data_IF_429964366547
#
_entry.id   IF_429964366547
#
_cell.length_a   1.000
_cell.length_b   1.000
_cell.length_c   1.000
_cell.angle_alpha   90.00
_cell.angle_beta   90.00
_cell.angle_gamma   90.00
#
_symmetry.space_group_name_H-M   'P 1'
#
loop_
_entity.id
_entity.type
_entity.pdbx_description
1 polymer ?
#
# COMPACT_ATOMS: atom_id res chain seq x y z
N UNK A 1 38.07 -4.60 21.59
CA UNK A 1 39.02 -3.37 22.41
C UNK A 1 39.32 -2.92 21.16
N UNK A 2 39.44 -2.03 20.76
CA UNK A 2 40.27 -1.21 19.90
C UNK A 2 39.50 0.34 19.88
N UNK A 3 40.12 1.49 20.78
CA UNK A 3 39.52 2.61 20.56
C UNK A 3 40.72 3.35 19.29
N UNK A 4 40.24 4.41 19.13
CA UNK A 4 40.81 6.21 18.51
C UNK A 4 40.38 5.83 17.17
N UNK A 5 40.38 7.49 16.43
CA UNK A 5 39.66 8.72 16.64
C UNK A 5 39.94 9.00 15.11
N UNK A 6 38.99 9.98 14.88
CA UNK A 6 39.37 11.42 13.91
C UNK A 6 38.52 12.07 14.23
N UNK A 7 39.09 13.53 14.54
CA UNK A 7 38.77 14.65 15.01
C UNK A 7 38.20 15.84 14.19
N UNK A 8 37.28 16.54 14.76
CA UNK A 8 36.30 17.43 13.91
C UNK A 8 37.54 18.67 13.11
N UNK A 9 36.69 19.01 12.19
CA UNK A 9 37.27 19.94 11.04
C UNK A 9 35.56 21.39 11.26
N UNK A 10 35.88 21.67 12.13
CA UNK A 10 34.83 23.39 11.47
C UNK A 10 35.12 24.27 10.54
N UNK A 11 34.46 24.72 9.97
CA UNK A 11 34.67 25.87 9.20
C UNK A 11 32.93 26.59 8.62
N UNK A 12 32.52 27.40 9.24
CA UNK A 12 32.55 28.80 8.73
C UNK A 12 31.29 28.88 7.69
N UNK A 13 30.40 29.37 7.71
CA UNK A 13 29.44 30.65 7.21
C UNK A 13 29.33 30.59 5.75
N UNK A 14 28.37 30.27 4.85
CA UNK A 14 27.76 31.36 4.05
C UNK A 14 26.12 31.69 4.39
N UNK A 15 25.40 32.17 5.64
CA UNK A 15 23.97 32.43 5.40
C UNK A 15 23.85 33.46 3.78
N UNK A 16 23.32 32.60 2.91
CA UNK A 16 22.85 32.78 1.82
C UNK A 16 21.67 33.67 1.66
N UNK A 17 21.01 34.76 2.28
CA UNK A 17 19.68 35.32 2.38
C UNK A 17 19.13 35.33 0.56
N UNK A 18 19.01 34.17 0.50
CA UNK A 18 18.04 34.40 -1.17
C UNK A 18 16.68 35.17 -0.48
N UNK A 19 17.04 37.29 -0.56
CA UNK A 19 15.73 37.75 -1.03
C UNK A 19 15.25 37.67 -2.25
N UNK A 20 14.39 36.69 -2.91
CA UNK A 20 13.54 36.39 -3.82
C UNK A 20 12.00 37.44 -3.14
N UNK A 21 11.90 38.44 -4.24
CA UNK A 21 10.38 38.83 -3.99
C UNK A 21 10.03 38.02 -4.93
N UNK A 22 9.26 36.89 -4.53
CA UNK A 22 7.87 36.29 -4.69
C UNK A 22 6.56 37.41 -3.90
N UNK A 23 5.58 38.47 -4.53
CA UNK A 23 4.61 38.27 -4.38
C UNK A 23 3.37 37.49 -5.30
N UNK A 24 3.84 36.09 -4.66
CA UNK A 24 2.82 34.82 -4.86
C UNK A 24 1.90 34.97 -3.66
N UNK A 25 0.73 34.63 -3.47
CA UNK A 25 -0.34 34.43 -2.77
C UNK A 25 0.52 32.94 -1.58
N UNK A 26 0.80 33.41 -0.50
CA UNK A 26 1.69 32.30 0.02
C UNK A 26 0.06 31.38 0.10
N UNK A 27 0.26 30.30 -0.45
CA UNK A 27 -0.44 29.31 -0.30
C UNK A 27 -0.58 28.97 1.36
N UNK A 28 -1.61 29.45 2.16
CA UNK A 28 -1.69 29.55 3.94
C UNK A 28 -1.33 28.43 4.16
N UNK A 29 -1.15 27.53 4.23
CA UNK A 29 -0.93 26.09 4.32
C UNK A 29 0.74 25.52 4.18
N UNK A 30 1.38 25.25 4.90
CA UNK A 30 2.99 24.77 5.18
C UNK A 30 2.96 23.51 5.08
N UNK A 31 4.29 22.98 4.19
CA UNK A 31 4.47 21.26 4.60
C UNK A 31 4.56 21.25 5.77
N UNK A 32 4.15 19.98 6.43
CA UNK A 32 4.35 19.08 7.90
C UNK A 32 6.02 18.07 7.41
N UNK A 33 6.69 18.21 8.75
CA UNK A 33 7.89 17.55 8.86
C UNK A 33 7.26 16.00 8.82
N UNK A 34 8.02 14.86 8.08
CA UNK A 34 7.90 13.63 8.97
C UNK A 34 8.46 13.00 9.59
N UNK A 35 7.68 11.80 10.34
CA UNK A 35 7.91 11.70 11.73
C UNK A 35 9.17 10.77 11.76
N UNK A 36 9.67 11.23 12.55
CA UNK A 36 11.22 10.30 12.97
C UNK A 36 10.89 8.62 12.83
N UNK A 37 12.11 7.48 12.45
CA UNK A 37 11.32 6.23 12.53
C UNK A 37 11.82 5.90 14.06
N UNK A 38 10.65 5.13 14.54
CA UNK A 38 10.86 5.09 16.19
C UNK A 38 12.02 4.18 16.41
N UNK A 39 12.49 4.06 17.79
CA UNK A 39 13.81 3.60 18.39
C UNK A 39 13.82 1.90 18.46
N UNK A 40 12.38 2.12 18.83
CA UNK A 40 11.95 0.30 19.10
C UNK A 40 10.63 -0.24 17.82
N UNK A 41 10.91 -0.89 17.51
CA UNK A 41 9.75 -1.36 16.48
C UNK A 41 9.03 -2.41 16.59
N UNK A 42 8.08 -2.60 17.17
CA UNK A 42 6.33 -3.58 17.63
C UNK A 42 5.47 -3.39 16.73
N UNK A 43 4.20 -3.94 16.90
CA UNK A 43 3.23 -3.48 16.33
C UNK A 43 2.47 -2.16 16.56
N UNK A 44 2.46 -1.79 17.08
CA UNK A 44 1.59 -0.29 17.92
C UNK A 44 2.54 0.63 17.22
N UNK A 45 3.90 0.73 17.63
CA UNK A 45 4.68 1.67 16.70
C UNK A 45 4.61 1.70 15.20
N UNK A 46 4.65 0.22 14.88
CA UNK A 46 4.99 0.18 13.47
C UNK A 46 3.21 0.55 12.69
N UNK A 47 2.34 0.67 13.25
CA UNK A 47 1.02 0.80 12.94
C UNK A 47 1.15 2.52 12.60
N UNK A 48 1.30 3.36 14.13
CA UNK A 48 1.19 4.57 14.64
C UNK A 48 2.30 5.60 13.68
N UNK A 49 3.48 4.75 13.27
CA UNK A 49 4.50 5.51 12.68
C UNK A 49 4.01 5.27 11.10
N UNK A 50 3.67 3.90 10.67
CA UNK A 50 3.11 3.76 8.84
C UNK A 50 1.47 5.30 8.62
N UNK A 51 0.92 5.52 9.51
CA UNK A 51 0.16 6.34 9.71
C UNK A 51 0.17 7.69 9.27
N UNK A 52 1.03 8.01 10.66
CA UNK A 52 1.65 9.36 10.51
C UNK A 52 2.25 9.77 9.59
N UNK A 53 3.36 8.63 8.81
CA UNK A 53 3.82 9.01 7.68
C UNK A 53 3.61 9.45 6.58
N UNK A 54 2.33 8.37 6.43
CA UNK A 54 1.45 8.27 5.01
C UNK A 54 0.82 9.51 5.16
N UNK A 55 0.21 10.02 5.93
CA UNK A 55 -0.48 11.22 6.71
C UNK A 55 0.06 12.40 6.08
N UNK A 56 2.07 12.94 6.76
CA UNK A 56 2.61 13.69 6.41
C UNK A 56 2.95 13.55 4.52
N UNK A 57 3.07 12.30 4.04
CA UNK A 57 3.05 12.36 2.46
C UNK A 57 2.33 12.64 2.03
N UNK A 58 1.08 12.20 2.10
CA UNK A 58 -0.23 12.72 1.03
C UNK A 58 -0.57 14.25 1.29
N UNK A 59 -0.25 14.90 2.88
CA UNK A 59 -0.69 16.29 2.88
C UNK A 59 0.54 17.02 2.35
N UNK A 60 1.80 17.11 2.02
CA UNK A 60 2.82 17.26 1.69
C UNK A 60 2.06 17.46 -0.09
N UNK A 61 1.97 16.03 -0.71
CA UNK A 61 2.17 16.23 -2.23
C UNK A 61 1.21 16.81 -2.75
N UNK A 62 -0.11 16.96 -1.79
CA UNK A 62 -1.22 17.58 -2.37
C UNK A 62 -1.18 19.14 -2.06
N UNK A 63 -0.67 19.34 -0.90
CA UNK A 63 0.08 21.55 -1.40
C UNK A 63 0.98 21.35 -2.13
N UNK A 64 1.86 20.30 -2.82
CA UNK A 64 2.92 21.51 -3.39
C UNK A 64 2.13 20.86 -5.22
N UNK A 65 0.96 19.60 -5.03
CA UNK A 65 0.58 19.88 -6.32
C UNK A 65 -0.41 21.33 -6.79
N UNK A 66 -1.07 21.52 -5.50
CA UNK A 66 -1.67 22.57 -5.65
C UNK A 66 -2.00 23.85 -4.85
N UNK A 67 -1.50 24.94 -5.26
CA UNK A 67 -1.82 26.33 -4.47
C UNK A 67 -2.67 26.79 -4.10
N UNK A 68 -3.79 26.34 -5.14
CA UNK A 68 -5.36 26.98 -4.28
C UNK A 68 -5.98 26.34 -3.17
N UNK A 69 -5.31 25.30 -2.78
CA UNK A 69 -5.70 24.61 -1.49
C UNK A 69 -5.36 25.65 -0.18
N UNK A 70 -6.42 26.00 0.65
CA UNK A 70 -6.59 26.56 2.11
C UNK A 70 -7.46 25.99 3.31
N UNK A 71 -7.43 25.06 2.77
CA UNK A 71 -7.88 23.66 3.74
C UNK A 71 -7.29 22.63 3.63
N UNK A 72 -7.11 21.51 4.35
CA UNK A 72 -6.59 20.12 4.22
C UNK A 72 -6.56 19.28 5.49
N UNK A 73 -7.53 18.33 5.22
CA UNK A 73 -7.69 17.03 6.31
C UNK A 73 -7.52 15.48 6.15
N UNK A 74 -6.59 15.00 6.97
CA UNK A 74 -6.47 13.69 6.50
C UNK A 74 -6.70 12.71 7.56
N UNK A 75 -7.79 11.55 7.40
CA UNK A 75 -7.15 11.04 8.40
C UNK A 75 -7.26 9.23 7.84
N UNK A 76 -5.99 8.87 8.26
CA UNK A 76 -5.80 7.88 7.40
C UNK A 76 -5.74 6.30 9.28
N UNK A 77 -6.37 5.20 8.34
CA UNK A 77 -6.51 4.14 8.72
C UNK A 77 -5.30 3.40 8.68
N UNK A 78 -4.15 2.75 9.92
CA UNK A 78 -3.84 2.00 9.31
C UNK A 78 -3.55 0.14 10.02
N UNK A 79 -3.43 -0.59 9.81
CA UNK A 79 -3.27 -1.90 10.52
C UNK A 79 -2.38 -2.89 10.11
N UNK A 80 -1.85 -3.64 10.62
CA UNK A 80 -0.94 -4.85 10.27
C UNK A 80 -2.11 -6.15 9.42
N UNK A 81 -1.39 -5.93 8.09
CA UNK A 81 -1.32 -6.98 7.07
C UNK A 81 -0.78 -8.41 7.06
N UNK A 82 0.35 -7.87 7.69
CA UNK A 82 1.52 -9.48 8.06
C UNK A 82 2.40 -8.96 8.67
N UNK A 83 3.40 -10.10 9.70
CA UNK A 83 3.82 -10.06 10.47
C UNK A 83 5.09 -11.23 10.19
N UNK A 84 6.24 -10.83 10.09
CA UNK A 84 6.95 -12.07 10.36
C UNK A 84 8.52 -11.82 10.73
N UNK A 85 8.97 -12.37 11.87
CA UNK A 85 10.03 -12.26 12.64
C UNK A 85 9.69 -11.01 13.33
N UNK A 86 10.96 -9.69 12.95
CA UNK A 86 10.79 -8.25 13.28
C UNK A 86 10.17 -7.89 12.21
N UNK A 87 10.15 -8.12 11.27
CA UNK A 87 9.26 -7.17 10.27
C UNK A 87 7.62 -7.14 10.39
N UNK A 88 7.28 -6.03 10.08
CA UNK A 88 6.01 -5.57 10.02
C UNK A 88 5.26 -5.22 8.51
N UNK A 89 4.58 -5.52 7.65
CA UNK A 89 3.51 -5.20 6.90
C UNK A 89 2.24 -4.73 7.23
N UNK A 90 2.80 -2.71 7.24
CA UNK A 90 1.29 -2.04 7.64
C UNK A 90 0.56 -1.91 6.04
N UNK A 91 -0.44 -2.15 6.23
CA UNK A 91 -1.61 -1.07 5.61
C UNK A 91 -2.06 -0.20 5.74
N UNK A 92 -1.95 1.26 5.50
CA UNK A 92 -2.16 2.35 5.13
C UNK A 92 -3.68 2.84 4.09
N UNK A 93 -4.75 3.20 4.56
CA UNK A 93 -5.38 4.41 3.36
C UNK A 93 -6.11 5.02 4.23
N UNK A 94 -6.11 6.62 3.25
CA UNK A 94 -6.81 7.60 4.07
C UNK A 94 -8.03 8.07 3.48
N UNK A 95 -8.78 8.81 4.17
CA UNK A 95 -9.60 9.55 4.17
C UNK A 95 -9.40 11.37 4.13
N UNK A 96 -9.85 12.03 2.83
CA UNK A 96 -9.65 13.38 3.07
C UNK A 96 -10.70 14.31 3.05
N UNK A 97 -10.23 15.73 3.15
CA UNK A 97 -11.16 16.43 2.91
C UNK A 97 -10.09 17.29 2.38
N UNK A 98 -10.66 18.17 1.39
CA UNK A 98 -9.98 19.50 0.98
C UNK A 98 -10.93 20.63 0.82
N UNK A 99 -10.60 21.59 1.07
CA UNK A 99 -10.95 22.83 1.16
C UNK A 99 -10.20 23.56 -0.15
N UNK A 100 -10.59 24.26 -1.32
CA UNK A 100 -9.74 25.13 -2.37
C UNK A 100 -10.41 26.38 -2.52
N UNK A 101 -9.84 27.42 -3.34
CA UNK A 101 -9.92 28.82 -3.65
C UNK A 101 -9.47 29.19 -4.78
N UNK A 102 -10.43 29.19 -5.79
CA UNK A 102 -10.10 29.70 -7.30
C UNK A 102 -10.93 31.25 -7.32
N UNK A 103 -11.03 31.45 -8.90
CA UNK A 103 -11.68 32.46 -9.55
C UNK A 103 -12.96 32.08 -9.37
N UNK A 104 -13.44 30.88 -9.42
CA UNK A 104 -14.96 30.51 -9.30
C UNK A 104 -15.06 30.40 -7.81
N UNK A 105 -15.05 31.05 -7.06
CA UNK A 105 -14.75 31.12 -5.22
C UNK A 105 -14.07 29.53 -5.01
N UNK A 106 -15.04 29.48 -3.51
CA UNK A 106 -14.87 28.28 -2.90
C UNK A 106 -15.22 26.84 -2.94
N UNK A 107 -14.61 25.62 -3.46
CA UNK A 107 -14.80 24.76 -3.58
C UNK A 107 -14.41 23.60 -2.37
N UNK A 108 -15.17 22.65 -2.41
CA UNK A 108 -14.99 21.47 -1.31
C UNK A 108 -15.01 20.33 -2.08
N UNK A 109 -13.83 19.46 -1.27
CA UNK A 109 -13.90 18.03 -1.99
C UNK A 109 -13.57 17.07 -1.45
N UNK A 110 -13.86 15.72 -1.32
CA UNK A 110 -13.66 14.74 -0.36
C UNK A 110 -13.45 13.15 -1.56
N UNK A 111 -12.22 12.33 -0.65
CA UNK A 111 -11.70 11.65 -1.34
C UNK A 111 -11.22 10.40 -0.72
N UNK A 112 -10.90 9.16 -0.93
CA UNK A 112 -10.20 8.09 -0.38
C UNK A 112 -8.71 8.05 -1.17
N UNK A 113 -7.61 7.55 -0.77
CA UNK A 113 -6.10 6.97 -1.09
C UNK A 113 -6.71 5.88 -1.73
N UNK A 114 -5.71 5.13 -2.03
CA UNK A 114 -5.58 4.03 -2.77
C UNK A 114 -4.48 3.53 -1.31
N UNK A 115 -4.78 1.93 -1.08
CA UNK A 115 -4.14 1.66 0.12
C UNK A 115 -2.63 1.62 -0.53
N UNK A 116 -1.73 2.12 0.63
CA UNK A 116 -0.51 2.41 0.86
C UNK A 116 -0.15 1.03 1.53
N UNK A 117 1.02 0.38 1.54
CA UNK A 117 1.67 -0.74 2.33
C UNK A 117 3.18 -0.01 2.61
N UNK A 118 3.49 -0.45 3.87
CA UNK A 118 4.87 -0.03 4.63
C UNK A 118 5.19 -1.71 5.46
N UNK A 119 6.82 -2.00 4.81
CA UNK A 119 7.36 -2.70 4.94
C UNK A 119 8.21 -2.23 6.17
N UNK A 120 8.69 -2.32 7.24
CA UNK A 120 9.02 -2.16 8.67
C UNK A 120 10.15 -2.87 9.11
N UNK A 121 11.35 -2.87 9.01
CA UNK A 121 12.36 -3.47 10.03
C UNK A 121 12.90 -2.34 11.17
N UNK A 122 13.80 -2.56 11.67
CA UNK A 122 14.69 -1.93 12.68
C UNK A 122 15.76 -1.04 11.41
N UNK A 123 16.05 -1.58 10.26
CA UNK A 123 17.33 -0.90 9.59
C UNK A 123 16.35 -0.79 8.29
N UNK A 124 14.97 -0.70 7.81
CA UNK A 124 14.63 -0.30 6.40
C UNK A 124 13.29 0.02 6.84
N UNK A 125 13.01 1.17 5.58
CA UNK A 125 11.78 1.08 5.56
C UNK A 125 11.31 1.23 4.17
N UNK A 126 10.45 0.59 3.67
CA UNK A 126 9.99 0.63 2.52
C UNK A 126 8.34 0.98 2.38
N UNK A 127 7.86 1.97 1.43
CA UNK A 127 6.28 2.20 0.92
C UNK A 127 6.16 1.88 -0.39
N UNK A 128 5.28 1.04 -0.21
CA UNK A 128 4.94 0.44 -1.73
C UNK A 128 3.59 1.02 -1.75
N UNK A 129 3.52 1.97 -2.78
CA UNK A 129 1.68 2.32 -3.54
C UNK A 129 1.26 1.50 -4.19
N UNK A 130 -0.28 1.00 -4.10
CA UNK A 130 -1.40 0.29 -5.25
C UNK A 130 -1.77 0.79 -5.59
N UNK A 131 -2.03 0.33 -6.83
CA UNK A 131 -3.32 0.63 -8.01
C UNK A 131 -4.19 -0.60 -8.06
N UNK A 132 -5.59 -0.07 -7.63
CA UNK A 132 -6.88 -0.86 -8.09
C UNK A 132 -6.61 -0.93 -9.37
N UNK A 133 -7.24 -2.51 -9.80
CA UNK A 133 -6.72 -3.39 -11.31
C UNK A 133 -8.05 -4.01 -11.17
N UNK A 134 -8.96 -4.26 -12.18
CA UNK A 134 -10.37 -5.21 -12.20
C UNK A 134 -9.93 -6.48 -12.95
N UNK A 135 -9.54 -7.34 -12.24
CA UNK A 135 -9.86 -8.63 -12.87
C UNK A 135 -10.63 -8.77 -14.14
N UNK A 136 -10.36 -9.40 -14.94
CA UNK A 136 -10.77 -9.73 -16.03
C UNK A 136 -11.34 -10.70 -16.09
N UNK A 137 -12.47 -11.14 -15.71
CA UNK A 137 -13.20 -11.96 -15.62
C UNK A 137 -14.88 -12.19 -16.40
N UNK A 138 -14.94 -13.27 -17.16
CA UNK A 138 -15.69 -13.07 -17.84
C UNK A 138 -16.88 -13.30 -17.51
N UNK A 139 -17.37 -13.25 -16.58
CA UNK A 139 -19.02 -12.97 -15.92
C UNK A 139 -18.99 -12.04 -14.96
N UNK A 140 -19.71 -10.79 -15.33
CA UNK A 140 -20.32 -9.62 -14.46
C UNK A 140 -21.60 -10.75 -13.56
N UNK A 141 -21.55 -11.31 -12.52
CA UNK A 141 -22.28 -11.51 -10.97
C UNK A 141 -22.58 -10.58 -10.97
N UNK A 142 -23.50 -10.23 -10.23
CA UNK A 142 -23.96 -8.90 -9.91
C UNK A 142 -23.82 -8.75 -8.01
N UNK A 143 -23.33 -9.39 -7.41
CA UNK A 143 -22.65 -9.55 -6.30
C UNK A 143 -21.46 -9.19 -5.90
N UNK A 144 -21.23 -7.67 -6.04
CA UNK A 144 -20.16 -6.47 -5.75
C UNK A 144 -19.16 -6.78 -4.51
N UNK A 145 -19.20 -7.96 -3.58
CA UNK A 145 -18.01 -8.43 -2.64
C UNK A 145 -16.71 -8.20 -3.66
N UNK A 146 -15.97 -7.20 -3.14
CA UNK A 146 -14.58 -7.45 -3.66
C UNK A 146 -14.02 -9.19 -3.09
N UNK A 147 -13.36 -9.82 -4.08
CA UNK A 147 -12.58 -11.16 -3.67
C UNK A 147 -10.93 -10.59 -3.95
N UNK A 148 -10.54 -9.84 -3.53
CA UNK A 148 -9.69 -9.39 -4.50
C UNK A 148 -7.80 -9.98 -3.96
N UNK A 149 -6.57 -10.14 -4.60
CA UNK A 149 -5.39 -10.29 -4.49
C UNK A 149 -4.70 -9.15 -4.63
N UNK A 150 -4.00 -8.95 -3.07
CA UNK A 150 -2.97 -7.32 -3.19
C UNK A 150 -2.02 -8.54 -3.26
N UNK A 151 -1.06 -7.63 -4.62
CA UNK A 151 0.26 -7.93 -5.28
C UNK A 151 1.15 -6.72 -5.17
N UNK A 152 2.15 -6.91 -4.21
CA UNK A 152 3.45 -6.31 -3.50
C UNK A 152 4.73 -6.61 -4.05
N UNK A 153 5.50 -5.80 -4.49
CA UNK A 153 6.95 -5.56 -4.45
C UNK A 153 7.67 -4.50 -3.82
N UNK A 154 8.70 -5.35 -2.93
CA UNK A 154 9.14 -4.73 -1.94
C UNK A 154 10.82 -4.58 -2.41
N UNK A 155 10.90 -5.06 -3.14
CA UNK A 155 12.22 -5.51 -3.72
C UNK A 155 12.59 -3.99 -4.67
N UNK A 156 14.16 -4.07 -4.46
CA UNK A 156 14.62 -2.60 -5.75
C UNK A 156 14.31 -3.01 -7.28
N UNK A 157 13.89 -4.05 -7.49
CA UNK A 157 13.92 -5.11 -8.58
C UNK A 157 12.78 -4.90 -9.59
N UNK A 158 12.54 -4.41 -10.97
CA UNK A 158 10.81 -5.13 -11.08
C UNK A 158 10.75 -6.24 -11.29
N UNK A 159 9.60 -6.61 -11.26
CA UNK A 159 9.09 -8.76 -11.13
C UNK A 159 7.81 -8.52 -12.11
N UNK A 160 8.54 -9.72 -12.40
CA UNK A 160 7.62 -10.15 -13.79
C UNK A 160 6.57 -10.76 -13.29
N UNK A 161 5.26 -11.50 -12.42
CA UNK A 161 4.72 -12.07 -11.79
C UNK A 161 3.33 -12.40 -12.54
N UNK A 162 3.32 -13.72 -12.72
CA UNK A 162 2.05 -14.60 -13.23
C UNK A 162 1.51 -15.12 -11.68
N UNK A 163 -0.04 -14.66 -12.13
CA UNK A 163 -0.94 -15.35 -10.71
C UNK A 163 -1.99 -16.23 -11.62
N UNK A 164 -1.97 -17.97 -11.08
CA UNK A 164 -2.90 -18.18 -11.59
C UNK A 164 -4.10 -18.83 -10.60
N UNK A 165 -5.31 -18.91 -10.68
CA UNK A 165 -6.28 -19.27 -9.64
C UNK A 165 -7.11 -20.29 -10.41
N UNK A 166 -7.43 -21.46 -9.77
CA UNK A 166 -8.10 -22.64 -9.73
C UNK A 166 -9.04 -22.89 -8.39
N UNK A 167 -10.45 -23.01 -8.95
CA UNK A 167 -11.39 -23.69 -7.70
C UNK A 167 -10.07 -25.48 -7.14
N UNK A 168 -10.53 -25.75 -6.06
CA UNK A 168 -10.22 -26.96 -5.59
C UNK A 168 -11.02 -28.10 -5.82
N UNK A 169 -12.28 -27.90 -6.36
CA UNK A 169 -12.92 -29.25 -6.73
C UNK A 169 -13.00 -29.72 -8.30
N UNK A 170 -11.94 -28.87 -9.09
CA UNK A 170 -11.17 -29.29 -10.67
C UNK A 170 -10.50 -30.23 -10.36
N UNK A 171 -10.25 -30.95 -9.46
CA UNK A 171 -9.35 -31.97 -8.78
C UNK A 171 -8.67 -32.98 -10.67
N UNK A 172 -9.92 -32.89 -11.15
CA UNK A 172 -9.94 -33.96 -12.31
C UNK A 172 -9.48 -33.38 -13.57
N UNK A 173 -7.73 -33.77 -13.69
CA UNK A 173 -7.07 -33.66 -14.95
C UNK A 173 -7.55 -32.77 -16.24
N UNK A 174 -8.11 -31.54 -15.89
CA UNK A 174 -8.38 -30.47 -16.45
C UNK A 174 -8.53 -29.54 -15.56
N UNK A 175 -8.06 -28.51 -14.60
CA UNK A 175 -7.90 -27.45 -13.61
C UNK A 175 -8.27 -26.52 -14.91
N UNK A 176 -9.31 -26.21 -14.72
CA UNK A 176 -9.76 -24.87 -15.40
C UNK A 176 -10.11 -23.49 -15.01
N UNK A 177 -8.87 -23.20 -14.86
CA UNK A 177 -7.93 -21.97 -14.75
C UNK A 177 -9.26 -20.83 -15.27
N UNK A 178 -9.21 -20.43 -13.71
CA UNK A 178 -10.73 -19.29 -13.63
C UNK A 178 -9.99 -18.03 -13.99
N UNK A 179 -8.97 -17.80 -13.37
CA UNK A 179 -8.31 -16.54 -13.73
C UNK A 179 -6.48 -16.98 -13.73
N UNK A 180 -6.00 -16.26 -15.04
CA UNK A 180 -4.12 -16.38 -15.09
C UNK A 180 -3.88 -15.11 -16.06
N UNK A 181 -3.00 -14.00 -14.76
CA UNK A 181 -3.01 -13.07 -15.49
C UNK A 181 -1.84 -12.76 -15.36
N UNK A 182 -0.41 -11.91 -16.04
CA UNK A 182 0.73 -11.48 -15.94
C UNK A 182 1.07 -10.03 -15.90
N UNK A 183 1.24 -9.97 -14.75
CA UNK A 183 2.14 -8.17 -14.20
C UNK A 183 3.42 -8.25 -14.18
N UNK A 184 3.79 -6.59 -14.57
CA UNK A 184 4.88 -6.13 -14.41
C UNK A 184 5.11 -5.50 -13.39
N UNK A 185 5.54 -5.28 -12.07
CA UNK A 185 5.28 -4.83 -10.78
C UNK A 185 6.59 -4.00 -10.43
N UNK A 186 6.81 -2.80 -10.60
CA UNK A 186 7.60 -1.91 -10.16
C UNK A 186 8.68 -1.96 -9.07
N UNK A 187 9.63 -1.94 -8.88
CA UNK A 187 9.76 -1.40 -7.42
C UNK A 187 9.53 -0.98 -6.38
N UNK A 188 9.03 -1.24 -5.43
CA UNK A 188 8.38 -0.48 -4.62
C UNK A 188 6.62 0.09 -4.53
N UNK A 189 6.18 -1.22 -5.52
CA UNK A 189 4.61 -1.04 -6.10
C UNK A 189 3.89 -2.29 -5.95
N UNK A 190 2.41 -1.70 -6.21
CA UNK A 190 1.67 -3.13 -5.73
C UNK A 190 0.16 -2.59 -6.52
N UNK A 191 -0.51 -4.00 -7.01
CA UNK A 191 -1.38 -3.87 -7.22
C UNK A 191 -2.66 -4.62 -6.21
N UNK A 192 -4.01 -3.92 -5.94
CA UNK A 192 -4.97 -4.80 -5.81
C UNK A 192 -5.48 -5.18 -7.23
N UNK A 193 -5.75 -6.33 -7.41
CA UNK A 193 -6.45 -7.32 -8.21
C UNK A 193 -8.28 -7.59 -7.56
N UNK A 194 -8.84 -6.94 -7.94
CA UNK A 194 -10.20 -6.79 -7.35
C UNK A 194 -11.07 -7.88 -8.22
N UNK A 195 -11.67 -8.68 -8.05
CA UNK A 195 -12.74 -9.85 -7.82
C UNK A 195 -11.81 -11.01 -8.99
N UNK A 196 -10.99 -11.22 -8.49
CA UNK A 196 -10.08 -12.64 -8.67
C UNK A 196 -10.84 -13.93 -8.24
N UNK A 197 -11.43 -13.95 -7.32
CA UNK A 197 -12.49 -15.20 -7.16
C UNK A 197 -14.03 -14.69 -7.38
N UNK A 198 -14.20 -15.53 -8.52
CA UNK A 198 -15.63 -15.38 -9.09
C UNK A 198 -17.03 -16.21 -8.19
N UNK A 199 -16.80 -16.74 -6.91
CA UNK A 199 -17.51 -17.52 -6.19
C UNK A 199 -16.92 -17.92 -4.69
N UNK A 200 -18.05 -17.78 -4.17
CA UNK A 200 -17.76 -18.91 -2.41
C UNK A 200 -16.67 -19.82 -2.96
N UNK A 201 -15.94 -20.59 -2.02
CA UNK A 201 -15.17 -21.63 -1.52
C UNK A 201 -13.64 -22.08 -1.97
N UNK A 202 -12.77 -22.31 -1.78
CA UNK A 202 -11.70 -22.82 -1.61
C UNK A 202 -10.96 -23.01 -3.13
N UNK A 203 -10.25 -22.22 -3.34
CA UNK A 203 -8.86 -21.98 -4.72
C UNK A 203 -7.57 -22.54 -4.35
N UNK A 204 -6.86 -22.71 -5.35
CA UNK A 204 -5.26 -22.87 -5.22
C UNK A 204 -4.73 -21.72 -5.97
N UNK A 205 -4.03 -20.82 -5.21
CA UNK A 205 -3.92 -19.60 -5.94
C UNK A 205 -2.25 -20.11 -6.39
N UNK A 206 -1.77 -19.89 -7.28
CA UNK A 206 -0.22 -19.94 -7.64
C UNK A 206 0.21 -18.66 -8.14
N UNK A 207 1.25 -18.25 -7.41
CA UNK A 207 1.89 -17.02 -7.65
C UNK A 207 3.30 -17.37 -8.44
N UNK A 208 3.93 -16.89 -9.39
CA UNK A 208 4.62 -17.21 -10.36
C UNK A 208 5.88 -16.00 -10.61
N UNK A 209 6.84 -15.97 -10.01
CA UNK A 209 7.78 -14.82 -10.49
C UNK A 209 8.96 -14.62 -11.25
N UNK A 210 9.44 -14.18 -11.94
CA UNK A 210 10.01 -14.00 -13.40
C UNK A 210 11.65 -14.91 -12.74
N UNK A 211 11.91 -15.12 -11.37
CA UNK A 211 13.11 -15.84 -11.17
C UNK A 211 12.79 -17.45 -10.65
N UNK A 212 11.05 -17.92 -11.76
CA UNK A 212 10.75 -18.84 -11.76
C UNK A 212 10.78 -19.56 -9.75
N UNK A 213 10.78 -18.86 -9.11
CA UNK A 213 10.05 -19.02 -7.93
C UNK A 213 8.57 -19.17 -7.90
N UNK A 214 7.77 -20.14 -7.37
CA UNK A 214 6.41 -20.32 -7.78
C UNK A 214 6.00 -20.79 -6.21
N UNK A 215 4.98 -20.28 -5.82
CA UNK A 215 4.52 -20.37 -4.46
C UNK A 215 2.93 -21.01 -4.75
N UNK A 216 2.26 -21.81 -4.39
CA UNK A 216 0.82 -22.52 -4.31
C UNK A 216 0.31 -21.74 -2.86
N UNK A 217 -0.78 -21.70 -3.03
CA UNK A 217 -1.54 -21.33 -1.54
C UNK A 217 -2.96 -22.28 -2.08
N UNK A 218 -3.88 -22.36 -0.79
CA UNK A 218 -4.99 -22.77 -0.78
C UNK A 218 -5.37 -21.79 0.25
N UNK A 219 -6.62 -21.19 -0.49
CA UNK A 219 -7.35 -20.13 -0.45
C UNK A 219 -8.88 -20.01 -0.50
N UNK A 220 -9.19 -19.61 1.19
CA UNK A 220 -10.81 -19.66 1.29
C UNK A 220 -11.25 -18.51 1.22
N UNK A 221 -12.30 -18.29 0.33
CA UNK A 221 -13.33 -17.14 -0.04
C UNK A 221 -14.69 -17.68 0.12
N UNK A 222 -14.43 -16.56 1.80
CA UNK A 222 -15.74 -16.60 2.78
C UNK A 222 -16.49 -16.51 2.06
N UNK A 223 -17.87 -17.40 2.56
CA UNK A 223 -18.99 -17.07 1.84
C UNK A 223 -20.31 -16.30 2.65
N UNK A 224 -21.33 -15.90 1.41
CA UNK A 224 -21.78 -14.40 1.78
C UNK A 224 -22.83 -14.21 3.46
N UNK A 225 -22.60 -15.57 4.03
CA UNK A 225 -23.12 -15.14 5.44
C UNK A 225 -22.27 -14.69 6.45
N UNK A 226 -21.63 -13.98 6.07
CA UNK A 226 -20.49 -13.38 7.01
C UNK A 226 -21.12 -12.30 7.24
N UNK A 227 -20.69 -11.60 8.48
CA UNK A 227 -21.81 -10.17 8.99
C UNK A 227 -20.87 -9.41 7.69
N UNK A 228 -22.64 -8.13 7.60
CA UNK A 228 -22.44 -7.60 6.98
C UNK A 228 -21.07 -6.01 7.85
N UNK A 229 -19.93 -6.66 7.73
CA UNK A 229 -18.64 -5.62 7.87
C UNK A 229 -18.89 -4.56 6.74
N UNK A 230 -19.64 -3.20 7.85
CA UNK A 230 -20.00 -2.17 7.05
C UNK A 230 -19.27 -1.58 6.63
N UNK A 231 -19.85 -1.03 4.42
CA UNK A 231 -18.44 -0.43 3.78
C UNK A 231 -17.76 0.22 4.20
N UNK A 232 -17.63 0.27 4.95
CA UNK A 232 -16.16 2.06 5.67
C UNK A 232 -14.92 1.86 5.13
N UNK A 233 -14.60 0.68 4.81
CA UNK A 233 -12.84 0.51 4.25
C UNK A 233 -12.83 -0.72 3.42
N UNK A 234 -13.02 -0.59 2.08
CA UNK A 234 -12.62 -1.34 0.93
C UNK A 234 -11.20 -2.26 0.81
N UNK A 235 -10.58 -2.17 1.89
CA UNK A 235 -9.75 -2.73 2.15
C UNK A 235 -9.69 -3.52 2.46
N UNK A 236 -10.27 -3.80 3.29
CA UNK A 236 -11.19 -5.45 4.23
C UNK A 236 -11.78 -6.28 3.43
N UNK A 237 -12.11 -6.03 1.94
CA UNK A 237 -12.23 -7.30 1.42
C UNK A 237 -11.00 -7.57 0.21
N UNK A 238 -10.22 -7.46 0.54
CA UNK A 238 -8.82 -8.31 0.11
C UNK A 238 -8.47 -9.25 1.68
N UNK A 239 -8.84 -10.25 1.18
CA UNK A 239 -7.96 -11.60 2.22
C UNK A 239 -6.57 -12.23 1.66
N UNK A 240 -6.35 -11.98 0.51
CA UNK A 240 -5.14 -13.00 -0.05
C UNK A 240 -4.41 -11.88 0.03
N UNK A 241 -2.82 -11.80 0.02
CA UNK A 241 -1.84 -10.91 -0.44
C UNK A 241 -0.63 -11.86 -0.73
N UNK A 242 0.12 -11.61 -1.73
CA UNK A 242 1.03 -11.85 -2.62
C UNK A 242 2.39 -11.20 -2.25
N UNK A 243 3.51 -10.91 -1.79
CA UNK A 243 4.54 -10.08 -1.70
C UNK A 243 5.39 -10.60 -2.31
N UNK A 244 6.59 -10.00 -3.04
CA UNK A 244 7.68 -10.00 -2.98
C UNK A 244 8.71 -8.77 -2.06
N UNK A 245 9.49 -9.83 -1.50
CA UNK A 245 10.20 -9.29 -0.20
C UNK A 245 11.38 -8.57 -0.88
N UNK A 246 11.79 -7.72 0.36
CA UNK A 246 13.63 -6.93 0.08
C UNK A 246 14.06 -7.63 -0.52
N UNK A 247 14.45 -9.13 -0.21
CA UNK A 247 15.54 -9.92 -0.54
C UNK A 247 15.23 -11.16 -1.45
N UNK A 248 13.87 -10.41 -2.43
CA UNK A 248 13.68 -11.11 -3.75
C UNK A 248 12.90 -12.44 -3.27
N UNK A 249 12.03 -13.11 -2.05
CA UNK A 249 11.48 -13.96 -1.73
C UNK A 249 9.86 -13.95 -2.18
N UNK A 250 9.39 -14.60 -2.66
CA UNK A 250 8.05 -14.91 -3.11
C UNK A 250 7.34 -15.32 -1.67
N UNK A 251 5.74 -14.54 -1.08
CA UNK A 251 5.28 -14.94 -0.16
C UNK A 251 3.95 -14.81 -0.92
N UNK A 252 2.77 -15.74 -0.20
CA UNK A 252 1.42 -16.23 -0.46
C UNK A 252 0.49 -16.40 0.76
N UNK A 253 -0.37 -15.67 0.98
CA UNK A 253 -0.77 -15.81 2.39
C UNK A 253 -2.13 -15.02 2.75
N UNK A 254 -3.01 -15.93 3.41
CA UNK A 254 -4.24 -14.79 4.15
C UNK A 254 -3.70 -13.78 4.74
N UNK A 255 -4.74 -12.76 4.29
CA UNK A 255 -5.05 -11.50 5.23
C UNK A 255 -5.93 -11.67 6.52
N UNK A 256 -5.52 -11.66 7.26
CA UNK A 256 -6.41 -11.52 8.67
C UNK A 256 -7.25 -10.54 8.61
N UNK A 257 -8.43 -10.60 8.86
CA UNK A 257 -9.79 -9.98 9.15
C UNK A 257 -9.46 -9.03 9.88
N UNK A 258 -9.53 -7.89 9.88
CA UNK A 258 -9.50 -6.82 10.86
C UNK A 258 -10.74 -5.73 10.99
#
# INVERSE_FOLDING_TARGET
MNRRAFLATSAIGTKIALSGCLFGRPSSIESKEHPEAPDELDEESAIRFAKMYEEVTRYNEYIQNDSNIIDLDYDCYAAIERQSGNAFCVVVQCAFSVESRDESGRSTGEGITNPTLYYLTRGEFIRAETKRIRARTPTESSNDRYRGIRLVNFSQKEQTVEIEIAPASSRTDSRKTQFSETYTVRPHNGFTIERAAISDGIYFVTVTSDNSLSVTHEWEVPGQDGPDLGRMWSSTEINLGAYILPNGELEVRDIPEQ
#
